data_IF_163393547646
#
_entry.id   IF_163393547646
#
_cell.length_a   1.000
_cell.length_b   1.000
_cell.length_c   1.000
_cell.angle_alpha   90.00
_cell.angle_beta   90.00
_cell.angle_gamma   90.00
#
_symmetry.space_group_name_H-M   'P 1'
#
loop_
_entity.id
_entity.type
_entity.pdbx_description
1 polymer ?
#
# COMPACT_ATOMS: atom_id res chain seq x y z
N UNK A 1 -69.18 13.47 19.81
CA UNK A 1 -69.90 14.25 18.61
C UNK A 1 -67.96 13.95 17.12
N UNK A 2 -68.81 12.80 16.60
CA UNK A 2 -68.04 12.58 15.40
C UNK A 2 -68.22 13.69 14.24
N UNK A 3 -67.02 14.44 13.39
CA UNK A 3 -66.98 14.72 11.89
C UNK A 3 -65.26 14.21 11.18
N UNK A 4 -66.29 13.85 10.14
CA UNK A 4 -65.25 12.75 9.26
C UNK A 4 -64.69 13.26 8.26
N UNK A 5 -63.44 12.96 7.63
CA UNK A 5 -62.52 14.01 6.72
C UNK A 5 -63.11 14.16 5.43
N UNK A 6 -62.62 14.81 4.65
CA UNK A 6 -62.73 15.25 3.29
C UNK A 6 -61.62 14.47 2.40
N UNK A 7 -61.75 14.05 0.95
CA UNK A 7 -60.64 12.78 0.51
C UNK A 7 -59.85 13.98 -0.68
N UNK A 8 -58.64 13.35 -0.66
CA UNK A 8 -57.50 13.19 -1.57
C UNK A 8 -57.62 11.88 -2.24
N UNK A 9 -57.84 12.22 -3.68
CA UNK A 9 -57.87 11.54 -4.80
C UNK A 9 -56.71 10.52 -5.47
N UNK A 10 -56.45 9.53 -5.61
CA UNK A 10 -55.07 8.66 -5.73
C UNK A 10 -54.87 9.07 -6.92
N UNK A 11 -53.76 9.73 -7.68
CA UNK A 11 -53.60 9.38 -8.96
C UNK A 11 -52.75 7.71 -9.35
N UNK A 12 -53.69 7.43 -10.39
CA UNK A 12 -53.87 6.30 -10.91
C UNK A 12 -52.09 5.85 -11.34
N UNK A 13 -51.77 4.80 -11.64
CA UNK A 13 -50.50 3.97 -11.85
C UNK A 13 -51.31 3.09 -13.54
N UNK A 14 -50.73 3.91 -14.29
CA UNK A 14 -50.83 3.96 -16.00
C UNK A 14 -49.73 3.07 -16.58
N UNK A 15 -50.21 1.73 -16.47
CA UNK A 15 -49.40 0.58 -17.41
C UNK A 15 -49.32 1.13 -19.26
N UNK A 16 -47.64 1.23 -19.17
CA UNK A 16 -47.68 1.44 -20.97
C UNK A 16 -47.37 -0.39 -20.81
N UNK A 17 -48.63 -0.94 -21.66
CA UNK A 17 -48.19 -1.94 -22.41
C UNK A 17 -48.13 -1.73 -24.02
N UNK A 18 -47.24 -2.17 -24.70
CA UNK A 18 -47.25 -2.18 -26.23
C UNK A 18 -45.97 -1.17 -26.63
N UNK A 19 -44.85 -2.12 -27.27
CA UNK A 19 -44.14 -1.92 -27.91
C UNK A 19 -43.36 -2.90 -28.55
N UNK A 20 -44.20 -4.46 -28.97
CA UNK A 20 -43.68 -5.38 -29.28
C UNK A 20 -44.04 -5.11 -30.64
N UNK A 21 -42.69 -5.13 -31.73
CA UNK A 21 -42.67 -5.30 -32.83
C UNK A 21 -41.34 -4.07 -33.57
N UNK A 22 -39.79 -4.65 -33.10
CA UNK A 22 -39.04 -4.23 -34.05
C UNK A 22 -37.92 -5.88 -33.68
N UNK A 23 -38.11 -6.98 -34.28
CA UNK A 23 -37.06 -7.98 -34.77
C UNK A 23 -37.51 -8.92 -35.58
N UNK A 24 -37.07 -8.49 -36.69
CA UNK A 24 -36.44 -9.19 -37.70
C UNK A 24 -35.82 -8.34 -38.65
N UNK A 25 -34.60 -9.01 -39.27
CA UNK A 25 -33.35 -8.64 -40.56
C UNK A 25 -32.83 -8.06 -39.89
N UNK A 26 -31.88 -8.49 -38.83
CA UNK A 26 -30.49 -8.64 -39.41
C UNK A 26 -29.40 -9.93 -38.81
N UNK A 27 -29.67 -11.18 -39.25
CA UNK A 27 -29.16 -12.16 -38.96
C UNK A 27 -27.75 -11.82 -38.65
N UNK A 28 -27.04 -11.92 -37.29
CA UNK A 28 -25.57 -11.77 -37.15
C UNK A 28 -25.37 -12.85 -36.11
N UNK A 29 -24.73 -14.10 -36.51
CA UNK A 29 -24.96 -15.35 -35.66
C UNK A 29 -24.28 -15.36 -34.36
N UNK A 30 -25.12 -15.51 -33.17
CA UNK A 30 -24.67 -15.96 -31.86
C UNK A 30 -24.30 -16.85 -31.81
N UNK A 31 -23.27 -17.25 -32.70
CA UNK A 31 -22.57 -18.70 -32.42
C UNK A 31 -21.15 -18.47 -31.91
N UNK A 32 -20.74 -19.11 -30.72
CA UNK A 32 -20.23 -19.76 -29.92
C UNK A 32 -18.53 -18.72 -30.13
N UNK A 33 -18.26 -17.97 -29.19
CA UNK A 33 -17.11 -17.30 -29.42
C UNK A 33 -16.56 -18.13 -27.99
N UNK A 34 -16.58 -19.68 -28.46
CA UNK A 34 -15.59 -20.26 -26.99
C UNK A 34 -14.73 -20.96 -27.94
N UNK A 35 -14.23 -20.82 -29.19
CA UNK A 35 -13.05 -20.95 -29.78
C UNK A 35 -12.46 -20.51 -30.75
N UNK A 36 -11.76 -19.56 -29.97
CA UNK A 36 -10.41 -18.40 -30.83
C UNK A 36 -9.29 -18.34 -29.51
N UNK A 37 -8.49 -19.36 -29.71
CA UNK A 37 -7.38 -19.39 -28.77
C UNK A 37 -7.19 -20.40 -28.23
N UNK A 38 -6.56 -21.66 -28.98
CA UNK A 38 -6.30 -23.14 -28.01
C UNK A 38 -4.89 -22.16 -28.49
N UNK A 39 -4.25 -21.29 -27.40
CA UNK A 39 -3.01 -21.25 -26.70
C UNK A 39 -2.24 -22.98 -26.48
N UNK A 40 -2.07 -23.57 -26.64
CA UNK A 40 -1.33 -24.65 -26.19
C UNK A 40 0.14 -24.14 -26.50
N UNK A 41 0.39 -23.51 -24.93
CA UNK A 41 2.14 -23.69 -24.67
C UNK A 41 1.98 -24.39 -23.91
N UNK A 42 1.99 -25.26 -23.65
CA UNK A 42 3.37 -26.22 -22.71
C UNK A 42 4.50 -25.38 -22.59
N UNK A 43 3.79 -24.64 -21.63
CA UNK A 43 4.54 -23.69 -20.93
C UNK A 43 4.71 -25.16 -19.74
N UNK A 44 6.20 -25.39 -20.19
CA UNK A 44 7.36 -26.22 -18.94
C UNK A 44 7.70 -25.50 -17.87
N UNK A 45 6.44 -24.80 -16.78
CA UNK A 45 6.58 -25.00 -15.58
C UNK A 45 7.40 -25.86 -15.02
N UNK A 46 8.29 -25.10 -14.20
CA UNK A 46 9.71 -25.97 -13.57
C UNK A 46 8.12 -26.67 -12.20
N UNK A 47 8.83 -27.64 -11.56
CA UNK A 47 8.40 -28.73 -10.18
C UNK A 47 8.34 -27.73 -9.20
N UNK A 48 9.23 -27.30 -9.14
CA UNK A 48 9.82 -26.19 -8.18
C UNK A 48 10.86 -24.73 -8.75
N UNK A 49 10.94 -23.73 -7.57
CA UNK A 49 11.39 -22.67 -8.09
C UNK A 49 12.46 -21.88 -6.56
N UNK A 50 13.55 -21.27 -6.82
CA UNK A 50 14.37 -20.40 -5.96
C UNK A 50 13.58 -19.49 -5.27
N UNK A 51 13.18 -19.65 -3.67
CA UNK A 51 12.55 -18.53 -2.92
C UNK A 51 14.06 -18.09 -1.83
N UNK A 52 13.69 -16.94 -0.80
CA UNK A 52 13.90 -17.02 0.22
C UNK A 52 12.82 -17.01 1.23
N UNK A 53 13.22 -18.13 2.05
CA UNK A 53 12.20 -18.89 3.08
C UNK A 53 12.63 -18.52 4.95
N UNK A 54 11.46 -17.79 5.78
CA UNK A 54 11.42 -17.88 6.68
C UNK A 54 11.20 -19.49 7.22
N UNK A 55 12.33 -20.10 7.70
CA UNK A 55 12.23 -21.46 8.18
C UNK A 55 11.93 -22.03 9.78
N UNK A 56 12.51 -20.54 10.47
CA UNK A 56 12.04 -20.73 11.91
C UNK A 56 12.13 -18.48 12.09
N UNK A 57 11.46 -18.55 12.75
CA UNK A 57 11.71 -17.50 13.02
C UNK A 57 13.25 -16.71 13.67
N UNK A 58 13.64 -15.47 12.93
CA UNK A 58 15.00 -14.84 13.22
C UNK A 58 15.34 -13.96 12.11
N UNK A 59 16.35 -12.98 12.14
CA UNK A 59 16.42 -11.99 11.35
C UNK A 59 16.90 -12.76 9.81
N UNK A 60 18.05 -14.16 9.05
CA UNK A 60 18.57 -14.71 8.75
C UNK A 60 17.16 -15.51 8.09
N UNK A 61 17.15 -15.84 6.42
CA UNK A 61 16.46 -16.01 5.61
C UNK A 61 17.34 -17.79 5.13
N UNK A 62 16.43 -18.60 4.73
CA UNK A 62 16.92 -19.61 3.76
C UNK A 62 17.24 -19.53 2.39
N UNK A 63 18.15 -19.88 1.08
CA UNK A 63 17.35 -19.41 -0.44
C UNK A 63 17.46 -20.70 -0.52
N UNK A 64 16.12 -21.65 -0.84
CA UNK A 64 15.95 -22.91 -1.58
C UNK A 64 15.07 -23.06 -2.34
N UNK A 65 14.67 -23.73 -2.87
CA UNK A 65 13.33 -24.45 -4.21
C UNK A 65 12.34 -24.47 -3.55
N UNK A 66 11.42 -24.49 -3.69
CA UNK A 66 10.02 -24.60 -2.94
C UNK A 66 9.35 -25.25 -4.11
N UNK A 67 8.43 -26.05 -3.65
CA UNK A 67 7.20 -26.29 -5.12
C UNK A 67 6.48 -25.07 -5.55
N UNK A 68 6.16 -25.21 -6.81
CA UNK A 68 5.34 -24.07 -7.74
C UNK A 68 4.17 -24.17 -7.02
N UNK A 69 3.35 -23.12 -6.91
CA UNK A 69 1.69 -23.28 -6.60
C UNK A 69 0.82 -23.34 -7.74
N UNK A 70 0.32 -23.97 -7.36
CA UNK A 70 -1.36 -24.21 -8.24
C UNK A 70 -2.30 -23.40 -8.08
N UNK A 71 -2.57 -21.85 -9.22
CA UNK A 71 -3.24 -21.10 -8.72
C UNK A 71 -4.99 -21.45 -8.75
N UNK A 72 -5.14 -21.28 -7.57
CA UNK A 72 -6.88 -21.76 -7.32
C UNK A 72 -7.52 -20.60 -7.70
N UNK A 73 -9.13 -20.93 -7.40
CA UNK A 73 -10.19 -19.95 -7.68
C UNK A 73 -9.98 -18.28 -7.49
N UNK A 74 -9.85 -17.58 -8.55
CA UNK A 74 -9.57 -16.13 -8.18
C UNK A 74 -8.00 -15.82 -8.32
N UNK A 75 -6.86 -16.62 -8.60
CA UNK A 75 -5.70 -16.45 -8.12
C UNK A 75 -4.96 -16.37 -9.96
N UNK A 76 -4.17 -15.98 -9.37
CA UNK A 76 -2.90 -16.01 -10.65
C UNK A 76 -1.62 -16.56 -10.18
N UNK A 77 -0.62 -17.27 -11.28
CA UNK A 77 0.84 -17.47 -11.00
C UNK A 77 1.16 -16.34 -11.73
N UNK A 78 2.07 -15.76 -11.09
CA UNK A 78 3.05 -14.50 -11.58
C UNK A 78 4.04 -14.94 -11.47
N UNK A 79 5.08 -14.70 -12.54
CA UNK A 79 6.03 -15.08 -12.76
C UNK A 79 6.99 -13.63 -12.17
N UNK A 80 7.69 -13.58 -11.11
CA UNK A 80 8.37 -12.32 -10.67
C UNK A 80 9.43 -11.57 -11.90
N UNK A 81 9.80 -10.35 -12.01
CA UNK A 81 10.76 -9.56 -12.30
C UNK A 81 11.27 -8.53 -11.52
N UNK A 82 10.70 -8.22 -10.40
CA UNK A 82 10.96 -7.29 -8.88
C UNK A 82 10.54 -7.57 -8.10
N UNK A 83 10.99 -7.36 -6.76
CA UNK A 83 10.28 -7.32 -5.79
C UNK A 83 10.89 -6.34 -4.11
N UNK A 84 10.05 -5.42 -4.19
CA UNK A 84 10.47 -4.25 -2.87
C UNK A 84 10.99 -5.19 -1.50
N UNK A 85 11.62 -4.38 -0.32
CA UNK A 85 11.89 -4.85 0.33
C UNK A 85 11.58 -3.91 1.36
N UNK A 86 10.80 -4.36 2.37
CA UNK A 86 10.46 -3.31 3.22
C UNK A 86 10.51 -4.25 5.11
N UNK A 87 10.86 -3.03 6.07
CA UNK A 87 10.65 -3.34 7.08
C UNK A 87 9.55 -4.14 7.42
N UNK A 88 8.72 -4.34 6.84
CA UNK A 88 7.44 -5.33 7.45
C UNK A 88 8.11 -6.85 7.27
N UNK A 89 8.74 -7.37 6.18
CA UNK A 89 9.21 -8.38 5.74
C UNK A 89 10.49 -8.93 6.87
N UNK A 90 11.02 -7.80 7.42
CA UNK A 90 11.97 -8.09 8.44
C UNK A 90 10.84 -8.06 10.12
N UNK A 91 9.78 -7.73 10.04
CA UNK A 91 8.97 -7.71 11.20
C UNK A 91 8.24 -9.35 11.33
N UNK A 92 7.84 -9.45 9.93
CA UNK A 92 7.76 -11.07 9.67
C UNK A 92 8.38 -12.08 9.75
N UNK A 93 9.78 -12.01 9.59
CA UNK A 93 11.00 -13.02 9.47
C UNK A 93 11.08 -13.36 11.20
N UNK A 94 11.27 -12.21 12.01
CA UNK A 94 11.43 -12.22 12.91
C UNK A 94 10.27 -12.68 13.81
N UNK A 95 8.90 -12.37 13.68
CA UNK A 95 8.07 -12.81 14.47
C UNK A 95 7.93 -11.98 15.66
N UNK A 96 8.30 -10.59 15.96
CA UNK A 96 7.74 -9.43 16.87
C UNK A 96 6.65 -8.82 16.97
N UNK A 97 5.25 -8.87 15.90
CA UNK A 97 4.22 -8.56 16.37
C UNK A 97 3.28 -9.71 16.94
N UNK A 98 2.20 -8.94 17.80
CA UNK A 98 1.17 -9.98 18.52
C UNK A 98 0.90 -11.31 17.43
N UNK A 99 0.39 -10.92 16.22
CA UNK A 99 -0.42 -11.32 15.31
C UNK A 99 0.88 -11.96 14.36
N UNK A 100 1.13 -13.43 14.23
CA UNK A 100 2.17 -14.09 13.76
C UNK A 100 1.51 -14.37 12.31
N UNK A 101 2.85 -14.51 11.85
CA UNK A 101 2.32 -15.67 10.43
C UNK A 101 2.84 -16.93 10.97
N UNK A 102 2.93 -18.10 9.92
CA UNK A 102 3.34 -19.63 10.43
C UNK A 102 4.64 -19.75 9.70
N UNK A 103 5.92 -20.54 10.06
CA UNK A 103 6.96 -20.84 9.62
C UNK A 103 6.31 -22.21 8.90
N UNK A 104 7.23 -23.09 7.96
CA UNK A 104 7.63 -22.25 6.92
C UNK A 104 6.61 -20.98 6.03
N UNK A 105 7.56 -19.96 5.55
CA UNK A 105 6.92 -18.98 4.61
C UNK A 105 7.36 -18.47 3.78
N UNK A 106 7.24 -17.83 2.72
CA UNK A 106 8.19 -16.49 1.61
C UNK A 106 7.49 -15.41 2.20
N UNK A 107 8.61 -14.79 2.38
CA UNK A 107 8.30 -13.28 2.78
C UNK A 107 8.44 -12.29 1.57
N UNK A 108 7.93 -11.34 1.46
CA UNK A 108 7.97 -9.59 0.14
C UNK A 108 5.75 -9.73 0.00
N UNK A 109 5.99 -8.44 -0.24
CA UNK A 109 4.58 -8.04 -0.26
C UNK A 109 4.69 -6.70 -1.61
N UNK A 110 5.77 -6.73 -2.19
CA UNK A 110 6.05 -5.63 -2.86
C UNK A 110 6.45 -6.00 -4.63
N UNK A 111 5.95 -7.18 -4.80
CA UNK A 111 6.20 -7.86 -6.18
C UNK A 111 5.71 -7.87 -7.13
N UNK A 112 6.54 -7.22 -8.28
CA UNK A 112 6.07 -7.03 -9.73
C UNK A 112 6.12 -8.07 -10.82
N UNK A 113 5.60 -8.35 -11.45
CA UNK A 113 5.79 -9.31 -12.68
C UNK A 113 4.71 -9.96 -13.00
N UNK A 114 4.98 -10.86 -14.49
CA UNK A 114 4.12 -11.36 -15.89
C UNK A 114 3.29 -12.23 -14.89
N UNK A 115 1.61 -12.55 -15.50
CA UNK A 115 0.89 -13.43 -15.08
C UNK A 115 1.11 -14.32 -16.43
N UNK A 116 1.55 -15.67 -15.54
CA UNK A 116 2.21 -16.61 -16.48
C UNK A 116 1.39 -17.65 -16.31
N UNK A 117 -0.01 -17.84 -15.45
CA UNK A 117 -1.17 -19.23 -15.42
C UNK A 117 -2.09 -18.56 -14.87
N UNK A 118 -3.67 -18.55 -14.67
CA UNK A 118 -4.95 -18.21 -14.23
C UNK A 118 -5.11 -19.58 -14.02
N UNK A 119 -5.81 -19.49 -12.45
CA UNK A 119 -6.35 -20.63 -11.93
C UNK A 119 -7.93 -20.49 -12.71
N UNK A 120 -9.13 -21.18 -12.01
CA UNK A 120 -10.36 -21.69 -12.36
C UNK A 120 -11.17 -20.50 -11.84
N UNK A 121 -12.07 -19.95 -13.69
CA UNK A 121 -13.20 -18.56 -13.22
C UNK A 121 -12.89 -17.57 -13.82
N UNK A 122 -13.64 -16.22 -13.76
CA UNK A 122 -13.48 -15.20 -14.20
C UNK A 122 -12.68 -14.08 -13.69
N UNK A 123 -11.66 -14.18 -14.34
CA UNK A 123 -10.39 -12.60 -13.89
C UNK A 123 -10.56 -11.21 -14.64
N UNK A 124 -10.48 -10.55 -13.95
CA UNK A 124 -9.72 -9.41 -14.31
C UNK A 124 -8.34 -8.93 -14.93
N UNK A 125 -7.56 -9.94 -14.85
CA UNK A 125 -6.36 -9.79 -15.45
C UNK A 125 -6.72 -11.09 -17.07
N UNK A 126 -5.43 -10.83 -17.43
CA UNK A 126 -5.62 -12.14 -18.86
C UNK A 126 -3.48 -12.40 -18.61
N UNK A 127 -3.28 -13.45 -19.26
CA UNK A 127 -1.65 -14.25 -19.76
C UNK A 127 -1.20 -13.16 -20.02
N UNK A 128 0.01 -12.45 -19.75
CA UNK A 128 1.33 -11.52 -19.73
C UNK A 128 0.60 -10.03 -19.79
N UNK A 129 -0.29 -9.98 -18.76
CA UNK A 129 -0.58 -8.71 -17.98
C UNK A 129 0.47 -8.74 -16.77
N UNK A 130 1.01 -7.49 -16.40
CA UNK A 130 1.69 -7.19 -15.25
C UNK A 130 1.40 -6.48 -14.42
N UNK A 131 1.37 -7.90 -13.20
CA UNK A 131 0.33 -7.13 -12.10
C UNK A 131 1.57 -7.14 -10.64
N UNK A 132 1.19 -6.61 -9.57
CA UNK A 132 1.46 -6.57 -8.40
C UNK A 132 1.32 -7.23 -7.07
N UNK A 133 2.02 -7.44 -6.10
CA UNK A 133 1.90 -8.01 -5.00
C UNK A 133 1.52 -6.87 -3.84
N UNK A 134 0.65 -7.06 -3.18
CA UNK A 134 0.41 -5.83 -1.84
C UNK A 134 0.32 -6.58 -0.50
N UNK A 135 0.43 -5.80 0.15
CA UNK A 135 0.12 -6.30 1.72
C UNK A 135 -1.55 -6.96 2.03
N UNK A 136 -2.16 -5.99 1.40
CA UNK A 136 -4.01 -6.63 1.59
C UNK A 136 -3.98 -8.18 0.43
N UNK A 137 -3.60 -8.90 0.84
CA UNK A 137 -3.63 -9.68 -0.55
C UNK A 137 -4.88 -10.26 -0.97
N UNK A 138 -5.92 -10.30 -0.03
CA UNK A 138 -7.46 -10.51 -0.03
C UNK A 138 -8.25 -9.77 1.02
N UNK A 139 -9.35 -9.93 1.07
CA UNK A 139 -10.71 -9.36 1.87
C UNK A 139 -11.83 -10.65 1.65
N UNK A 140 -12.86 -10.46 2.50
CA UNK A 140 -14.19 -11.03 1.93
C UNK A 140 -15.15 -10.42 1.12
N UNK A 141 -14.97 -9.22 1.08
CA UNK A 141 -15.90 -8.18 0.41
C UNK A 141 -17.22 -7.81 0.88
N UNK A 142 -17.59 -8.79 1.57
CA UNK A 142 -19.10 -8.95 2.15
C UNK A 142 -19.04 -7.66 3.99
N UNK A 143 -18.09 -8.13 3.89
CA UNK A 143 -18.46 -7.34 5.51
C UNK A 143 -18.42 -5.92 5.63
N UNK A 144 -19.20 -5.27 6.96
CA UNK A 144 -19.22 -3.79 7.00
C UNK A 144 -17.70 -3.29 6.62
N UNK A 145 -16.91 -3.40 6.84
CA UNK A 145 -15.77 -3.00 6.36
C UNK A 145 -15.80 -3.00 5.00
N UNK A 146 -15.38 -4.10 4.30
CA UNK A 146 -15.54 -4.19 2.61
C UNK A 146 -16.59 -3.21 1.90
N UNK A 147 -17.87 -3.51 2.66
CA UNK A 147 -19.15 -2.78 1.93
C UNK A 147 -19.05 -1.23 1.97
N UNK A 148 -18.15 -0.65 2.93
CA UNK A 148 -17.93 0.71 3.48
C UNK A 148 -16.62 1.55 2.97
N UNK A 149 -15.93 0.33 1.49
CA UNK A 149 -14.84 1.03 1.07
C UNK A 149 -13.57 0.93 2.40
N UNK A 150 -13.35 0.35 3.05
CA UNK A 150 -12.51 0.11 4.03
C UNK A 150 -11.69 -0.74 4.35
N UNK A 151 -12.02 -1.90 3.31
CA UNK A 151 -11.49 -3.14 2.65
C UNK A 151 -9.92 -3.74 3.78
N UNK A 152 -9.21 -2.77 3.98
CA UNK A 152 -7.88 -2.82 5.14
C UNK A 152 -8.47 -2.74 6.33
N UNK A 153 -9.54 -3.13 6.71
CA UNK A 153 -9.73 -2.99 8.02
C UNK A 153 -10.88 -4.44 8.05
N UNK A 154 -10.66 -5.65 7.13
CA UNK A 154 -11.33 -6.87 7.05
C UNK A 154 -10.50 -8.17 7.86
N UNK A 155 -11.58 -8.18 8.65
CA UNK A 155 -11.31 -9.49 9.65
C UNK A 155 -10.80 -10.91 9.41
N UNK A 156 -11.05 -10.75 7.81
CA UNK A 156 -11.10 -11.97 7.34
C UNK A 156 -10.11 -11.83 5.97
N UNK A 157 -9.25 -10.30 6.15
CA UNK A 157 -8.24 -10.02 5.33
C UNK A 157 -7.09 -10.74 5.40
N UNK A 158 -6.34 -11.67 4.18
CA UNK A 158 -4.94 -12.25 3.78
C UNK A 158 -3.88 -11.43 3.49
N UNK A 159 -2.73 -11.52 4.26
CA UNK A 159 -1.63 -10.80 4.03
C UNK A 159 -0.99 -11.43 3.20
N UNK A 160 0.05 -10.83 1.86
CA UNK A 160 1.37 -11.41 1.10
C UNK A 160 2.35 -11.36 2.11
N UNK A 161 3.20 -12.46 1.83
CA UNK A 161 4.35 -12.51 2.33
C UNK A 161 4.04 -12.95 3.80
N UNK A 162 2.54 -13.01 4.36
CA UNK A 162 2.71 -13.36 5.84
C UNK A 162 1.66 -14.51 5.89
N UNK A 163 0.51 -14.12 5.88
CA UNK A 163 -0.55 -15.25 5.97
C UNK A 163 -0.80 -16.21 4.35
N UNK A 164 -0.32 -15.64 3.47
CA UNK A 164 0.05 -16.55 1.85
C UNK A 164 1.67 -16.09 1.69
N UNK A 165 1.93 -17.42 0.91
CA UNK A 165 3.08 -16.96 0.39
C UNK A 165 3.80 -15.98 -0.83
N UNK A 166 4.60 -14.90 -0.32
CA UNK A 166 4.80 -13.84 -0.89
C UNK A 166 6.21 -13.80 -2.33
N UNK A 167 6.49 -12.65 -2.04
CA UNK A 167 7.94 -12.27 -3.42
C UNK A 167 8.60 -12.73 -3.43
N UNK A 168 9.59 -12.85 -2.49
CA UNK A 168 11.06 -13.08 -2.14
C UNK A 168 11.16 -14.68 -2.99
N UNK A 169 11.00 -14.94 -4.27
CA UNK A 169 11.26 -15.81 -5.03
C UNK A 169 10.89 -15.77 -6.56
N UNK A 170 10.75 -16.67 -7.33
CA UNK A 170 10.99 -16.12 -8.85
C UNK A 170 9.33 -16.31 -9.09
N UNK A 171 8.54 -16.82 -8.31
CA UNK A 171 7.31 -17.32 -8.76
C UNK A 171 6.58 -16.77 -7.38
N UNK A 172 4.98 -16.54 -7.57
CA UNK A 172 4.80 -15.63 -6.61
C UNK A 172 2.54 -16.27 -7.41
N UNK A 173 1.87 -16.08 -5.76
CA UNK A 173 0.29 -16.40 -6.09
C UNK A 173 -0.32 -14.95 -5.49
N UNK A 174 -1.35 -14.77 -6.58
CA UNK A 174 -1.96 -13.14 -6.38
C UNK A 174 -3.75 -13.16 -6.43
N UNK A 175 -4.43 -12.86 -5.83
CA UNK A 175 -5.99 -12.64 -6.10
C UNK A 175 -5.96 -11.56 -6.81
N UNK A 176 -6.44 -11.96 -8.14
CA UNK A 176 -6.47 -11.07 -9.05
C UNK A 176 -8.02 -10.18 -8.89
N UNK A 177 -8.15 -10.45 -7.89
CA UNK A 177 -9.05 -9.18 -7.81
C UNK A 177 -8.57 -7.80 -6.53
N UNK A 178 -7.46 -8.41 -5.95
CA UNK A 178 -6.71 -7.20 -5.36
C UNK A 178 -5.06 -7.24 -5.85
N UNK A 179 -4.68 -7.54 -6.78
CA UNK A 179 -3.43 -7.60 -7.56
C UNK A 179 -3.59 -6.08 -7.93
N UNK A 180 -2.09 -6.00 -7.54
CA UNK A 180 -1.93 -4.29 -8.25
C UNK A 180 -1.99 -4.41 -9.96
N UNK A 181 -2.62 -3.59 -10.78
CA UNK A 181 -2.47 -3.12 -12.14
C UNK A 181 -1.10 -2.44 -12.27
N UNK A 182 -0.22 -2.73 -12.87
CA UNK A 182 0.96 -2.23 -12.98
C UNK A 182 0.72 -1.71 -14.46
N UNK A 183 1.41 0.02 -14.35
CA UNK A 183 1.10 0.98 -15.31
C UNK A 183 2.27 0.27 -17.00
N UNK A 184 1.54 0.75 -17.81
CA UNK A 184 2.54 0.27 -19.02
C UNK A 184 3.72 0.87 -18.92
N UNK A 185 4.89 0.45 -19.18
CA UNK A 185 5.89 1.10 -19.26
C UNK A 185 6.58 1.41 -18.04
N UNK A 186 6.19 1.08 -16.98
CA UNK A 186 6.12 1.45 -15.72
C UNK A 186 7.93 0.20 -15.51
N UNK A 187 8.99 1.32 -15.07
CA UNK A 187 10.09 0.39 -14.39
C UNK A 187 9.78 -0.85 -12.88
N UNK A 188 9.63 -1.78 -13.32
CA UNK A 188 9.73 -2.72 -12.29
C UNK A 188 10.26 -2.55 -10.60
N UNK A 189 11.28 -2.22 -10.94
CA UNK A 189 12.39 -1.68 -9.64
C UNK A 189 11.32 -0.49 -8.87
N UNK A 190 11.46 0.76 -10.04
CA UNK A 190 11.10 2.00 -9.25
C UNK A 190 9.34 1.51 -8.78
N UNK A 191 8.74 0.85 -9.56
CA UNK A 191 7.70 1.02 -9.27
C UNK A 191 6.86 -0.08 -8.27
N UNK A 192 7.75 -1.30 -7.72
CA UNK A 192 7.60 -2.09 -6.94
C UNK A 192 7.59 -1.30 -5.34
N UNK A 193 8.25 -0.56 -4.81
CA UNK A 193 7.87 0.29 -3.49
C UNK A 193 6.54 0.91 -3.41
N UNK A 194 5.75 1.29 -4.44
CA UNK A 194 4.57 1.92 -4.96
C UNK A 194 3.61 1.11 -4.35
N UNK A 195 3.82 -0.76 -4.35
CA UNK A 195 3.03 -1.27 -3.84
C UNK A 195 2.47 -1.44 -2.47
N UNK A 196 3.47 -1.06 -1.53
CA UNK A 196 3.06 -1.16 -0.36
C UNK A 196 3.62 0.60 -0.05
N UNK A 197 5.03 0.78 0.03
CA UNK A 197 5.63 2.55 0.87
C UNK A 197 4.34 3.37 -0.04
N UNK A 198 4.15 3.51 -1.38
CA UNK A 198 3.83 4.57 -1.97
C UNK A 198 2.19 4.39 -1.68
N UNK A 199 1.53 3.07 -1.99
CA UNK A 199 0.10 3.41 -1.41
C UNK A 199 -0.27 3.40 -0.04
N UNK A 200 0.77 3.34 0.95
CA UNK A 200 0.59 3.62 2.56
C UNK A 200 0.97 4.95 3.10
N UNK A 201 1.95 5.64 2.41
CA UNK A 201 1.71 7.34 2.79
C UNK A 201 0.90 8.16 1.67
N UNK A 202 0.08 7.45 0.57
CA UNK A 202 -0.57 8.42 -0.06
C UNK A 202 -1.90 8.15 0.71
N UNK A 203 -2.32 7.03 1.17
CA UNK A 203 -2.94 7.41 2.23
C UNK A 203 -3.50 7.32 3.04
N UNK A 204 -1.76 7.36 4.26
CA UNK A 204 -1.67 8.41 5.36
C UNK A 204 -1.90 10.02 4.90
N UNK A 205 -1.52 10.35 3.76
CA UNK A 205 -1.63 11.78 3.99
C UNK A 205 -2.86 12.08 3.09
N UNK A 206 -3.95 11.12 2.86
CA UNK A 206 -5.24 11.68 2.61
C UNK A 206 -6.03 11.44 4.22
N UNK A 207 -5.59 10.34 5.20
CA UNK A 207 -5.97 10.48 6.17
C UNK A 207 -5.98 11.87 7.19
N UNK A 208 -4.66 12.79 7.04
CA UNK A 208 -4.51 13.54 7.61
C UNK A 208 -5.25 14.90 7.55
N UNK A 209 -6.40 14.41 6.40
CA UNK A 209 -6.87 15.77 5.41
C UNK A 209 -6.25 17.21 5.35
N UNK A 210 -5.24 17.53 5.17
CA UNK A 210 -4.34 18.42 4.75
C UNK A 210 -4.79 18.99 3.61
N UNK A 211 -4.91 20.48 3.89
CA UNK A 211 -5.34 20.83 2.40
C UNK A 211 -4.12 21.03 1.57
N UNK A 212 -4.26 21.59 -0.02
CA UNK A 212 -3.19 22.42 -0.74
C UNK A 212 -2.74 23.35 0.08
N UNK A 213 -1.12 24.08 -0.12
CA UNK A 213 -1.11 25.13 0.60
C UNK A 213 -1.01 25.32 1.99
N UNK A 214 -1.42 24.30 2.98
CA UNK A 214 -1.32 24.09 4.28
C UNK A 214 0.43 23.28 4.44
N UNK A 215 0.94 23.33 5.15
CA UNK A 215 1.81 22.98 6.29
C UNK A 215 1.44 21.06 6.58
N UNK A 216 1.94 20.18 5.79
CA UNK A 216 2.37 18.73 6.21
C UNK A 216 3.96 18.54 6.57
N UNK A 217 3.90 17.74 7.87
CA UNK A 217 5.32 17.45 8.72
C UNK A 217 5.14 15.95 8.21
N UNK A 218 6.50 15.63 7.54
CA UNK A 218 7.13 14.12 7.13
C UNK A 218 8.30 13.57 8.27
N UNK A 219 7.91 12.87 9.06
CA UNK A 219 8.68 12.59 10.40
C UNK A 219 9.00 11.35 10.14
N UNK A 220 10.23 11.24 9.53
CA UNK A 220 11.15 10.07 9.22
C UNK A 220 11.16 10.03 7.86
N UNK A 221 12.16 9.95 7.08
CA UNK A 221 12.42 10.34 5.77
C UNK A 221 13.07 9.11 4.90
N UNK A 222 13.22 7.81 5.80
CA UNK A 222 13.32 6.59 5.13
C UNK A 222 12.34 5.79 3.98
N UNK A 223 12.25 4.93 4.19
CA UNK A 223 11.89 4.21 2.66
C UNK A 223 10.29 4.44 2.43
N UNK A 224 9.34 4.50 3.45
CA UNK A 224 8.23 5.78 3.16
C UNK A 224 8.23 6.86 3.03
N UNK A 225 9.11 7.56 4.51
CA UNK A 225 9.02 8.99 4.26
C UNK A 225 9.74 10.14 3.12
N UNK A 226 10.59 9.31 2.13
CA UNK A 226 11.11 10.13 0.72
C UNK A 226 10.24 9.87 -0.50
N UNK A 227 9.06 8.87 -0.28
CA UNK A 227 8.10 9.16 -0.70
C UNK A 227 7.18 9.78 -0.66
N UNK A 228 6.35 9.70 0.82
CA UNK A 228 5.52 10.72 1.48
C UNK A 228 6.06 11.88 0.85
N UNK A 229 7.00 12.40 1.02
CA UNK A 229 7.41 14.06 0.72
C UNK A 229 7.25 14.16 -0.82
N UNK A 230 7.18 13.34 -1.55
CA UNK A 230 6.72 13.55 -3.29
C UNK A 230 5.13 13.76 -3.06
N UNK A 231 4.51 12.90 -2.59
CA UNK A 231 2.92 12.73 -3.07
C UNK A 231 2.40 14.06 -1.78
N UNK A 232 2.90 14.01 -0.98
CA UNK A 232 2.70 15.39 -0.43
C UNK A 232 2.82 16.74 -1.29
N UNK A 233 3.62 16.88 -1.98
CA UNK A 233 4.17 17.98 -2.80
C UNK A 233 3.69 17.65 -4.11
N UNK A 234 3.13 17.11 -4.73
CA UNK A 234 2.05 16.38 -5.90
C UNK A 234 1.12 16.91 -5.40
N UNK A 235 0.42 16.49 -4.12
CA UNK A 235 -1.06 16.97 -3.39
C UNK A 235 -1.13 18.46 -3.16
N UNK A 236 0.14 19.26 -3.56
CA UNK A 236 -0.25 20.80 -3.09
C UNK A 236 0.10 21.38 -2.18
N UNK A 237 0.91 20.39 -1.21
CA UNK A 237 1.08 20.28 0.39
C UNK A 237 2.16 21.62 0.55
N UNK A 238 2.71 22.17 1.74
CA UNK A 238 3.97 22.35 1.87
C UNK A 238 4.53 21.71 3.26
N UNK A 239 5.83 20.47 2.31
CA UNK A 239 6.15 19.95 2.76
C UNK A 239 7.47 20.49 4.31
N UNK A 240 7.44 20.08 4.97
CA UNK A 240 8.47 19.98 6.42
C UNK A 240 9.02 18.66 6.69
N UNK A 241 10.55 18.11 6.72
CA UNK A 241 10.60 16.94 6.79
C UNK A 241 11.45 16.31 8.26
N UNK A 242 11.39 15.89 9.07
CA UNK A 242 12.18 15.54 10.35
C UNK A 242 12.66 14.63 10.45
N UNK A 243 13.88 14.35 10.58
CA UNK A 243 14.55 13.04 10.46
C UNK A 243 15.75 13.45 11.47
N UNK A 244 17.16 12.58 11.67
CA UNK A 244 17.96 12.19 12.24
C UNK A 244 18.86 12.86 11.70
N UNK A 245 19.27 12.17 10.38
CA UNK A 245 20.16 12.47 9.64
C UNK A 245 20.25 13.15 8.11
N UNK A 246 21.62 13.95 8.50
CA UNK A 246 21.32 15.25 7.39
C UNK A 246 20.99 14.68 5.86
N UNK A 247 21.97 13.17 5.67
CA UNK A 247 21.71 13.24 4.04
C UNK A 247 20.26 12.77 3.72
N UNK A 248 19.25 12.00 4.57
CA UNK A 248 18.01 11.98 4.66
C UNK A 248 17.38 13.16 3.96
N UNK A 249 17.28 14.57 5.19
CA UNK A 249 17.08 15.58 5.18
C UNK A 249 17.50 16.35 3.44
N UNK A 250 18.66 15.92 2.78
CA UNK A 250 18.65 16.56 1.84
C UNK A 250 17.91 15.76 0.70
N UNK A 251 17.79 14.39 0.97
CA UNK A 251 17.11 13.44 0.06
C UNK A 251 15.20 14.20 -0.10
N UNK A 252 14.89 14.91 1.00
CA UNK A 252 13.72 15.42 1.14
C UNK A 252 13.89 16.60 0.69
N UNK A 253 14.93 17.44 0.77
CA UNK A 253 14.94 18.89 0.14
C UNK A 253 14.77 18.78 -1.58
N UNK A 254 15.91 17.27 -1.82
CA UNK A 254 15.54 17.25 -3.67
C UNK A 254 14.29 16.70 -3.72
N UNK A 255 13.33 16.29 -2.77
CA UNK A 255 12.18 15.61 -3.58
C UNK A 255 11.58 17.36 -3.12
N UNK A 256 11.49 18.42 -2.85
CA UNK A 256 11.09 19.36 -2.55
C UNK A 256 10.26 19.55 -1.32
N UNK A 257 10.54 19.14 0.02
CA UNK A 257 10.99 19.42 1.17
C UNK A 257 11.19 21.25 1.23
N UNK A 258 10.58 22.09 1.74
CA UNK A 258 10.19 23.56 1.65
C UNK A 258 11.45 23.94 2.98
N UNK A 259 11.48 22.78 4.53
CA UNK A 259 12.15 23.23 5.53
C UNK A 259 12.04 21.41 5.59
N UNK A 260 13.48 21.45 7.00
CA UNK A 260 14.12 20.01 6.67
C UNK A 260 14.94 20.48 8.49
N UNK A 261 14.42 19.66 9.39
CA UNK A 261 14.87 19.62 11.06
C UNK A 261 15.99 18.31 11.40
N UNK A 262 16.54 18.31 11.59
CA UNK A 262 17.40 17.47 12.38
C UNK A 262 17.38 17.04 14.06
N UNK A 263 16.68 16.24 14.56
CA UNK A 263 16.14 16.06 15.72
C UNK A 263 17.05 15.89 16.68
N UNK A 264 18.17 15.44 16.16
CA UNK A 264 19.59 15.42 16.95
C UNK A 264 20.27 16.71 17.43
N UNK A 265 20.04 18.03 16.37
CA UNK A 265 20.64 18.92 16.37
C UNK A 265 19.82 20.29 17.45
N UNK A 266 18.58 20.12 16.49
CA UNK A 266 17.52 21.24 17.61
C UNK A 266 16.21 19.96 17.72
N UNK A 267 15.83 20.59 18.95
CA UNK A 267 14.16 20.27 19.14
C UNK A 267 13.07 20.39 17.90
N UNK A 268 13.02 19.44 16.83
CA UNK A 268 12.14 19.85 15.80
C UNK A 268 10.72 20.46 16.58
N UNK A 269 9.96 20.33 17.31
CA UNK A 269 8.53 21.19 18.40
C UNK A 269 8.91 22.79 17.97
N UNK A 270 10.11 23.35 18.36
CA UNK A 270 10.18 24.81 18.47
C UNK A 270 11.00 25.05 17.17
N UNK A 271 11.13 24.03 16.37
CA UNK A 271 12.01 24.95 14.72
C UNK A 271 10.76 24.74 14.49
N UNK A 272 9.81 23.90 13.99
CA UNK A 272 8.56 23.52 13.21
C UNK A 272 7.74 25.19 13.79
N UNK A 273 7.16 25.26 14.90
CA UNK A 273 6.23 26.09 15.31
C UNK A 273 6.71 27.27 15.20
N UNK A 274 8.09 28.23 15.17
CA UNK A 274 9.09 29.03 14.89
C UNK A 274 8.81 29.49 13.13
N UNK A 275 9.05 28.19 12.33
CA UNK A 275 8.76 28.29 11.03
C UNK A 275 7.67 28.58 10.56
N UNK A 276 6.20 27.48 10.92
CA UNK A 276 4.91 27.69 10.53
C UNK A 276 4.33 29.04 11.26
N UNK A 277 4.91 30.08 12.57
CA UNK A 277 4.11 30.55 13.68
C UNK A 277 3.09 29.99 13.92
N UNK A 278 3.19 28.17 14.53
CA UNK A 278 2.35 27.99 15.13
C UNK A 278 1.85 26.86 14.97
N UNK A 279 2.78 25.70 14.04
CA UNK A 279 2.65 23.95 13.99
C UNK A 279 2.15 23.95 12.65
N UNK A 280 2.29 22.68 12.32
CA UNK A 280 1.62 22.35 10.83
C UNK A 280 0.45 21.78 11.08
N UNK A 281 -0.35 21.85 9.94
CA UNK A 281 -1.82 21.54 9.74
C UNK A 281 -2.28 19.45 9.82
N UNK A 282 -0.84 18.82 9.23
CA UNK A 282 -1.24 17.52 9.35
C UNK A 282 0.36 16.97 9.73
N UNK A 283 0.66 15.95 10.18
CA UNK A 283 1.81 15.53 10.40
C UNK A 283 1.41 13.95 10.28
N UNK A 284 2.41 13.22 8.90
CA UNK A 284 2.67 12.20 9.25
C UNK A 284 3.75 11.52 9.68
N UNK A 285 3.55 10.54 10.48
CA UNK A 285 4.64 9.63 11.32
C UNK A 285 5.17 8.52 10.25
N UNK A 286 5.69 8.59 10.04
CA UNK A 286 7.07 7.26 9.53
C UNK A 286 8.55 6.47 9.63
N UNK A 287 8.31 7.32 10.78
CA UNK A 287 9.93 6.91 11.87
C UNK A 287 9.35 5.87 12.78
N UNK A 288 10.59 4.55 13.23
CA UNK A 288 10.57 3.75 13.79
C UNK A 288 10.99 4.05 15.21
N UNK A 289 10.89 5.19 15.90
CA UNK A 289 10.79 5.49 17.21
C UNK A 289 10.13 6.43 17.56
N UNK A 290 9.75 5.37 19.39
CA UNK A 290 8.50 6.50 20.09
C UNK A 290 8.24 7.70 20.23
N UNK A 291 9.89 8.02 20.69
CA UNK A 291 9.79 9.41 20.53
C UNK A 291 9.27 10.63 19.35
N UNK A 292 9.57 10.06 18.42
CA UNK A 292 8.74 10.37 16.77
C UNK A 292 7.24 10.56 16.68
N UNK A 293 6.54 9.98 17.47
CA UNK A 293 5.12 9.90 17.94
C UNK A 293 4.84 11.15 19.21
N UNK A 294 5.77 11.14 19.88
CA UNK A 294 5.40 12.25 21.10
C UNK A 294 5.25 12.96 20.37
N UNK A 295 6.97 13.65 19.61
CA UNK A 295 7.08 14.91 19.08
C UNK A 295 5.94 15.22 18.18
N UNK A 296 5.39 14.41 17.47
CA UNK A 296 3.92 15.17 16.65
C UNK A 296 2.99 15.91 16.99
N UNK A 297 2.68 15.13 18.94
CA UNK A 297 1.45 16.60 19.32
C UNK A 297 2.07 17.47 19.33
N UNK A 298 3.33 17.98 19.46
CA UNK A 298 4.17 19.16 19.69
C UNK A 298 4.38 20.29 18.21
N UNK A 299 4.62 19.45 17.18
CA UNK A 299 4.45 19.95 15.93
C UNK A 299 3.55 20.03 15.40
N UNK A 300 2.17 19.75 16.10
CA UNK A 300 0.56 19.91 15.18
C UNK A 300 0.13 21.01 16.33
N UNK A 301 -0.39 22.07 14.90
CA UNK A 301 -1.25 23.17 15.59
C UNK A 301 -2.59 22.97 15.72
N UNK A 302 -3.31 24.02 16.77
CA UNK A 302 -4.36 23.99 16.79
C UNK A 302 -5.08 23.52 15.61
N UNK A 303 -6.42 22.19 15.96
CA UNK A 303 -7.06 21.26 14.76
C UNK A 303 -6.56 20.89 13.73
N UNK A 304 -5.34 20.65 14.34
CA UNK A 304 -4.86 19.79 13.26
C UNK A 304 -4.76 17.98 13.08
N UNK A 305 -4.15 17.29 12.75
CA UNK A 305 -4.30 15.90 12.32
C UNK A 305 -2.80 15.35 12.39
N UNK A 306 -2.65 14.26 13.14
CA UNK A 306 -1.55 13.26 13.46
C UNK A 306 -2.24 12.00 12.99
N UNK A 307 -1.55 11.57 11.57
CA UNK A 307 -1.42 10.22 11.59
C UNK A 307 0.04 9.12 11.43
N UNK A 308 -0.43 8.10 11.83
CA UNK A 308 0.76 7.21 11.80
C UNK A 308 0.29 6.31 11.37
N UNK A 309 1.34 5.54 10.27
CA UNK A 309 2.06 4.66 9.61
C UNK A 309 3.20 3.75 10.03
N UNK A 310 3.83 4.41 10.85
CA UNK A 310 4.80 3.73 11.53
C UNK A 310 4.49 2.39 12.74
N UNK A 311 5.37 1.24 13.10
CA UNK A 311 5.14 0.10 13.45
C UNK A 311 6.27 -0.18 14.77
N UNK A 312 6.83 0.94 15.58
CA UNK A 312 7.60 0.33 15.92
C UNK A 312 7.07 -0.60 17.72
N UNK A 313 7.64 -1.14 18.12
CA UNK A 313 6.51 -1.82 19.67
C UNK A 313 6.70 -0.79 20.56
N UNK A 314 6.11 -0.78 21.43
CA UNK A 314 5.63 0.01 23.05
C UNK A 314 4.66 1.11 22.84
N UNK A 315 4.92 1.87 23.49
CA UNK A 315 4.09 3.21 23.89
C UNK A 315 4.68 4.49 23.44
N UNK A 316 4.17 5.64 23.47
CA UNK A 316 4.60 6.54 23.49
C UNK A 316 3.49 7.74 24.55
N UNK A 317 4.62 8.85 25.05
CA UNK A 317 3.73 9.75 26.05
C UNK A 317 2.68 10.38 25.23
N UNK A 318 1.23 10.26 25.56
CA UNK A 318 0.30 11.68 25.05
C UNK A 318 -0.71 12.48 25.87
N UNK A 319 0.24 13.39 26.14
CA UNK A 319 -0.65 14.21 27.12
C UNK A 319 -1.76 15.29 27.06
N UNK A 320 -3.05 14.49 27.78
CA UNK A 320 -4.40 14.44 27.26
C UNK A 320 -4.93 16.74 27.64
N UNK A 321 -3.89 17.05 28.51
CA UNK A 321 -3.85 18.52 27.85
C UNK A 321 -3.89 19.18 27.05
N UNK A 322 -2.57 18.84 26.05
CA UNK A 322 -2.94 19.59 25.12
C UNK A 322 -3.12 18.86 24.25
N UNK A 323 -3.65 17.92 23.92
CA UNK A 323 -4.10 16.91 22.83
C UNK A 323 -5.89 17.42 22.86
N UNK A 324 -6.52 17.97 24.29
CA UNK A 324 -7.86 18.14 24.14
C UNK A 324 -7.55 20.04 23.92
N UNK A 325 -6.59 20.80 24.36
CA UNK A 325 -6.82 22.12 24.61
C UNK A 325 -6.09 22.77 22.96
N UNK A 326 -5.48 21.77 22.06
CA UNK A 326 -5.31 22.12 20.79
C UNK A 326 -6.55 21.32 20.27
N UNK A 327 -7.08 20.71 20.44
CA UNK A 327 -8.47 19.83 19.44
C UNK A 327 -7.51 19.37 18.69
N UNK A 328 -6.71 18.00 18.88
CA UNK A 328 -5.70 17.92 17.83
C UNK A 328 -6.83 16.24 17.71
N UNK A 329 -6.59 15.35 16.26
CA UNK A 329 -6.82 14.23 16.09
C UNK A 329 -5.59 13.35 15.90
N UNK A 330 -5.54 12.35 16.50
CA UNK A 330 -4.64 11.03 16.58
C UNK A 330 -5.26 10.46 15.51
N UNK A 331 -4.65 9.68 14.98
CA UNK A 331 -5.12 8.42 13.57
C UNK A 331 -4.48 7.23 13.55
N UNK A 332 -4.36 6.56 13.05
CA UNK A 332 -3.55 5.04 12.55
C UNK A 332 -4.12 4.95 11.24
N UNK A 333 -3.24 4.71 10.30
CA UNK A 333 -3.68 4.23 9.08
C UNK A 333 -2.99 3.34 8.50
N UNK A 334 -3.63 2.23 8.27
CA UNK A 334 -3.02 1.05 7.55
C UNK A 334 -3.05 0.93 6.32
N UNK A 335 -1.91 1.11 5.14
CA UNK A 335 -1.96 0.90 3.95
C UNK A 335 -2.85 1.30 3.00
N UNK A 336 -3.22 1.04 1.63
CA UNK A 336 -4.97 1.48 1.52
C UNK A 336 -5.32 0.37 0.75
N UNK A 337 -6.28 1.08 0.03
CA UNK A 337 -7.57 -0.12 -0.54
C UNK A 337 -7.11 -0.18 -1.85
N UNK A 338 -7.74 -0.84 -2.59
CA UNK A 338 -7.49 -1.16 -4.21
C UNK A 338 -7.68 0.17 -4.94
N UNK A 339 -8.56 0.90 -4.16
CA UNK A 339 -8.80 2.45 -5.01
C UNK A 339 -7.77 3.60 -4.68
N UNK A 340 -7.20 3.36 -3.27
CA UNK A 340 -6.16 3.84 -2.80
C UNK A 340 -4.57 3.89 -3.91
N UNK A 341 -4.91 2.42 -4.04
CA UNK A 341 -3.56 1.86 -4.81
C UNK A 341 -3.87 2.45 -5.97
N UNK A 342 -4.55 2.28 -6.85
CA UNK A 342 -4.80 2.76 -8.15
C UNK A 342 -4.65 4.44 -8.43
N UNK A 343 -5.01 5.14 -7.32
CA UNK A 343 -4.96 6.14 -7.36
C UNK A 343 -3.10 6.87 -7.32
N UNK A 344 -2.19 6.45 -6.12
CA UNK A 344 -1.05 6.30 -5.67
C UNK A 344 0.04 5.35 -7.12
N UNK A 345 -0.47 4.62 -8.10
CA UNK A 345 0.37 4.19 -9.07
C UNK A 345 -0.22 5.39 -10.32
N UNK A 346 -1.63 5.97 -10.11
CA UNK A 346 -1.44 7.11 -11.26
C UNK A 346 -0.95 8.25 -11.05
N UNK A 347 -0.12 8.43 -10.09
CA UNK A 347 0.66 9.73 -9.68
C UNK A 347 2.11 8.98 -10.26
N UNK A 348 2.57 7.94 -9.68
CA UNK A 348 4.05 7.11 -10.87
C UNK A 348 4.15 7.40 -11.86
N UNK A 349 2.90 6.82 -12.44
CA UNK A 349 2.56 7.01 -13.94
C UNK A 349 2.94 8.15 -14.74
N UNK A 350 2.27 9.03 -14.17
CA UNK A 350 2.45 10.31 -14.30
C UNK A 350 4.11 11.24 -14.45
N UNK A 351 4.43 10.53 -13.57
CA UNK A 351 6.23 10.81 -13.27
C UNK A 351 6.23 11.72 -11.94
N UNK A 352 5.23 11.79 -11.43
CA UNK A 352 5.46 12.87 -10.07
C UNK A 352 5.92 12.29 -9.39
N UNK A 353 6.19 10.93 -8.84
CA UNK A 353 6.62 10.02 -7.49
C UNK A 353 8.16 9.19 -8.49
N UNK A 354 8.95 9.60 -7.94
CA UNK A 354 10.15 8.56 -8.25
C UNK A 354 10.73 8.30 -7.14
N UNK A 355 10.81 6.85 -6.61
CA UNK A 355 11.44 6.35 -5.27
C UNK A 355 12.97 6.11 -5.75
N UNK A 356 13.27 6.77 -4.48
CA UNK A 356 14.73 6.05 -4.50
C UNK A 356 15.16 5.15 -4.13
N UNK A 357 15.46 4.27 -4.75
CA UNK A 357 15.71 2.21 -4.90
C UNK A 357 17.01 2.16 -5.75
N UNK A 358 17.60 1.42 -4.32
CA UNK A 358 18.96 0.33 -4.95
C UNK A 358 18.79 -0.60 -4.61
N UNK A 359 19.04 -1.34 -6.17
CA UNK A 359 18.98 -3.13 -7.03
C UNK A 359 19.57 -3.85 -5.97
N UNK A 360 19.06 -4.83 -5.58
CA UNK A 360 19.94 -5.71 -5.15
C UNK A 360 19.72 -7.06 -5.81
N UNK A 361 19.88 -8.84 -5.69
CA UNK A 361 20.00 -9.89 -5.47
C UNK A 361 19.24 -10.37 -4.66
N UNK A 362 18.60 -11.44 -4.43
CA UNK A 362 17.79 -12.03 -3.66
C UNK A 362 18.51 -12.95 -2.76
N UNK A 363 19.88 -13.22 -3.26
CA UNK A 363 21.14 -13.52 -2.45
C UNK A 363 21.22 -12.58 -1.28
N UNK A 364 21.18 -11.52 -1.48
CA UNK A 364 21.53 -10.08 -0.95
C UNK A 364 20.32 -9.99 0.37
N UNK A 365 19.03 -10.73 0.77
CA UNK A 365 18.78 -10.43 1.46
C UNK A 365 18.65 -10.53 2.28
N UNK A 366 19.11 -11.13 3.32
CA UNK A 366 19.86 -11.02 4.29
C UNK A 366 21.02 -10.17 4.76
N UNK A 367 21.75 -9.36 3.53
CA UNK A 367 22.26 -8.53 4.13
C UNK A 367 21.53 -7.01 3.90
N UNK A 368 20.77 -6.95 3.02
CA UNK A 368 19.90 -5.60 3.27
C UNK A 368 19.04 -6.25 4.61
N UNK A 369 18.70 -6.63 4.97
CA UNK A 369 17.81 -7.35 6.29
C UNK A 369 18.84 -6.52 7.58
N UNK A 370 19.97 -6.93 7.50
CA UNK A 370 21.24 -6.18 8.80
C UNK A 370 21.03 -4.47 8.45
N UNK A 371 21.43 -4.66 7.31
CA UNK A 371 21.75 -2.85 6.86
C UNK A 371 20.22 -1.78 6.92
N UNK A 372 19.37 -2.70 6.84
CA UNK A 372 17.58 -1.89 7.55
C UNK A 372 17.35 -1.66 9.10
N UNK A 373 17.97 -3.02 9.69
CA UNK A 373 18.44 -2.98 11.47
C UNK A 373 18.88 -1.63 12.13
N UNK A 374 20.56 -1.85 10.94
CA UNK A 374 21.53 -0.37 11.56
C UNK A 374 20.89 1.03 10.34
N UNK A 375 19.79 0.99 10.03
CA UNK A 375 19.68 2.43 9.41
C UNK A 375 20.57 2.67 8.05
N UNK A 376 21.28 1.90 7.48
CA UNK A 376 21.88 1.63 6.28
C UNK A 376 21.04 2.59 4.89
N UNK A 377 19.99 1.90 4.78
CA UNK A 377 19.82 1.87 4.03
C UNK A 377 19.36 3.12 3.09
N UNK A 378 19.48 3.68 2.02
CA UNK A 378 19.41 4.88 1.55
C UNK A 378 18.19 4.45 0.39
N UNK A 379 16.67 5.07 0.93
CA UNK A 379 15.35 5.10 0.06
C UNK A 379 14.71 3.69 0.82
N UNK A 380 14.97 2.79 -0.68
CA UNK A 380 14.26 1.32 -0.88
C UNK A 380 15.15 0.60 -1.50
N UNK A 381 15.44 -0.52 -0.76
CA UNK A 381 15.90 -1.75 -1.79
C UNK A 381 14.74 -2.44 -2.32
N UNK A 382 15.37 -2.70 -3.60
CA UNK A 382 14.41 -3.69 -4.53
C UNK A 382 15.25 -5.34 -5.20
N UNK A 383 14.91 -6.29 -5.11
CA UNK A 383 15.01 -7.48 -6.10
C UNK A 383 15.21 -7.49 -7.29
N UNK A 384 16.13 -7.81 -8.11
CA UNK A 384 15.79 -8.05 -9.53
C UNK A 384 16.04 -9.53 -9.96
N UNK A 385 15.24 -10.40 -10.39
CA UNK A 385 14.62 -11.36 -10.71
C UNK A 385 15.43 -11.91 -12.14
#
# INVERSE_FOLDING_TARGET
MVLSPAGVMPVGVQSFRGLNEYSSQQGVGIENAYEKGKIDVKNDFPEAFTAAVVDDFGPELTIHDVDLPEPGPNQALVKLVASGICHTDLHAAEGDWPVKPEPPFVPGHEGVGEVVKLGPGHHGVQLGDMVGNVWLWSACGECEYCRTGRETLCNDAEYGGYTVDGSFGEYMLVDTRYCARIPEGSDPIEVAPILCAGVTVYKGLKETECKPGQYMVISGIGGLGHIAVQYAVAMGMRVIAVDIADEKLELARKHGAEFAVNALKEDPVEAINAFTKGGAHGVLVTAVHPQAFGQAIGMTRKGGTIVFNGLPPGEFPAPIFEIVFKGLTIRGSLVGTRQDLEEALDFYARGMIKPTVTECKLDDVNSVFADMHQGKVDGRMAIRY
#
